data_IF_107763533427
#
_entry.id   IF_107763533427
#
_cell.length_a   1.000
_cell.length_b   1.000
_cell.length_c   1.000
_cell.angle_alpha   90.00
_cell.angle_beta   90.00
_cell.angle_gamma   90.00
#
_symmetry.space_group_name_H-M   'P 1'
#
loop_
_entity.id
_entity.type
_entity.pdbx_description
1 polymer ?
#
# COMPACT_ATOMS: atom_id res chain seq x y z
N UNK A 1 3.63 -14.69 9.76
CA UNK A 1 2.55 -13.92 8.70
C UNK A 1 3.00 -12.81 8.07
N UNK A 2 3.17 -12.22 6.92
CA UNK A 2 3.74 -10.94 6.68
C UNK A 2 2.26 -10.20 6.30
N UNK A 3 2.40 -8.87 6.72
CA UNK A 3 1.46 -8.19 6.81
C UNK A 3 2.17 -6.62 6.05
N UNK A 4 1.80 -6.29 5.00
CA UNK A 4 2.45 -4.87 4.46
C UNK A 4 1.45 -3.93 4.91
N UNK A 5 2.20 -2.74 5.18
CA UNK A 5 1.67 -1.32 5.71
C UNK A 5 2.57 -0.73 4.54
N UNK A 6 1.99 0.13 3.45
CA UNK A 6 2.62 0.41 2.63
C UNK A 6 1.29 2.07 2.29
N UNK A 7 2.46 3.01 2.16
CA UNK A 7 2.11 4.20 1.75
C UNK A 7 2.20 5.26 0.21
N UNK A 8 0.99 5.80 -0.54
CA UNK A 8 1.33 6.02 -1.81
C UNK A 8 1.49 5.22 -3.12
N UNK A 9 2.51 5.65 -3.28
CA UNK A 9 2.66 4.46 -4.75
C UNK A 9 3.68 3.21 -3.96
N UNK A 10 3.96 3.22 -2.99
CA UNK A 10 4.35 1.72 -2.18
C UNK A 10 3.06 0.89 -1.99
N UNK A 11 2.10 1.56 -1.71
CA UNK A 11 1.00 0.08 -2.16
C UNK A 11 0.92 -0.23 -3.29
N UNK A 12 0.87 0.48 -4.48
CA UNK A 12 0.67 -0.05 -5.36
C UNK A 12 1.83 -0.88 -6.44
N UNK A 13 3.07 -0.80 -5.45
CA UNK A 13 4.37 -1.67 -5.56
C UNK A 13 3.90 -3.28 -4.75
N UNK A 14 3.43 -2.82 -3.70
CA UNK A 14 2.94 -4.20 -3.14
C UNK A 14 1.59 -4.60 -3.44
N UNK A 15 0.63 -4.55 -4.08
CA UNK A 15 -0.38 -4.85 -4.71
C UNK A 15 0.18 -6.01 -5.79
N UNK A 16 1.48 -5.22 -6.80
CA UNK A 16 1.75 -5.95 -7.93
C UNK A 16 2.89 -6.80 -7.37
N UNK A 17 3.10 -7.13 -5.77
CA UNK A 17 4.38 -8.11 -5.87
C UNK A 17 2.90 -9.06 -5.16
N UNK A 18 2.16 -8.63 -4.80
CA UNK A 18 1.00 -10.08 -4.19
C UNK A 18 0.55 -10.58 -5.24
N UNK A 19 0.18 -9.85 -6.25
CA UNK A 19 -0.89 -10.21 -8.21
C UNK A 19 0.41 -11.11 -8.40
N UNK A 20 1.97 -11.15 -8.97
CA UNK A 20 3.14 -11.49 -9.31
C UNK A 20 3.43 -13.23 -8.65
N UNK A 21 3.32 -12.54 -6.97
CA UNK A 21 3.20 -14.19 -6.49
C UNK A 21 2.34 -15.49 -6.13
N UNK A 22 0.94 -14.77 -6.78
CA UNK A 22 -0.01 -15.48 -7.55
C UNK A 22 0.07 -15.97 -8.61
N UNK A 23 -0.13 -15.03 -9.34
CA UNK A 23 0.27 -15.50 -11.19
C UNK A 23 1.99 -16.45 -11.36
N UNK A 24 2.61 -16.30 -10.14
CA UNK A 24 3.20 -17.53 -10.41
C UNK A 24 3.66 -18.52 -9.72
N UNK A 25 2.18 -19.23 -9.16
CA UNK A 25 2.30 -19.35 -8.00
C UNK A 25 3.36 -20.30 -6.91
N UNK A 26 4.06 -18.70 -6.57
CA UNK A 26 4.86 -18.56 -5.70
C UNK A 26 4.02 -18.86 -4.32
N UNK A 27 4.44 -19.87 -3.31
CA UNK A 27 4.10 -19.72 -1.66
C UNK A 27 4.37 -18.52 -0.99
N UNK A 28 3.49 -17.72 -0.40
CA UNK A 28 3.38 -16.48 0.42
C UNK A 28 2.63 -17.01 1.55
N UNK A 29 2.83 -16.36 2.64
CA UNK A 29 2.29 -16.13 3.96
C UNK A 29 2.04 -15.11 4.40
N UNK A 30 1.49 -13.97 2.92
CA UNK A 30 0.86 -12.77 3.76
C UNK A 30 -0.55 -12.86 3.84
N UNK A 31 -0.48 -12.20 4.98
CA UNK A 31 -2.42 -12.19 5.18
C UNK A 31 -2.65 -11.09 5.54
N UNK A 32 -2.14 -9.69 5.20
CA UNK A 32 -2.67 -8.61 5.34
C UNK A 32 -2.12 -7.45 4.58
N UNK A 33 -2.92 -6.24 4.26
CA UNK A 33 -2.27 -5.21 3.41
C UNK A 33 -2.78 -4.11 3.95
N UNK A 34 -2.31 -3.20 5.00
CA UNK A 34 -2.64 -1.94 5.23
C UNK A 34 -2.11 -0.81 4.35
N UNK A 35 -3.35 -0.28 3.69
CA UNK A 35 -2.70 0.88 2.38
C UNK A 35 -3.04 2.39 3.04
N UNK A 36 -1.68 3.15 3.25
CA UNK A 36 -1.85 4.51 3.63
C UNK A 36 -1.94 5.58 2.85
N UNK A 37 -2.97 6.20 2.48
CA UNK A 37 -2.76 7.19 0.85
C UNK A 37 -2.45 6.49 -0.04
N UNK A 38 -2.89 5.85 -0.11
CA UNK A 38 -2.18 4.54 -1.85
C UNK A 38 -3.57 5.06 -2.67
N UNK A 39 -2.78 5.64 -4.10
CA UNK A 39 -3.98 5.89 -4.77
C UNK A 39 -4.71 5.06 -5.78
N UNK A 40 -5.31 4.22 -5.40
CA UNK A 40 -6.30 3.01 -5.55
C UNK A 40 -6.49 3.50 -7.39
N UNK A 41 -7.07 4.44 -7.42
CA UNK A 41 -8.26 4.99 -8.34
C UNK A 41 -7.39 5.74 -9.39
N UNK A 42 -6.55 5.70 -10.52
CA UNK A 42 -5.75 6.25 -11.37
C UNK A 42 -6.48 7.53 -12.52
N UNK A 43 -7.68 7.49 -12.23
CA UNK A 43 -8.64 8.46 -13.04
C UNK A 43 -9.17 9.92 -12.37
N UNK A 44 -8.90 10.34 -10.97
CA UNK A 44 -9.48 11.01 -10.67
C UNK A 44 -8.40 11.48 -9.78
N UNK A 45 -7.80 12.69 -10.88
CA UNK A 45 -6.61 14.07 -10.16
C UNK A 45 -5.86 13.97 -10.60
N UNK A 46 -5.19 14.90 -10.97
CA UNK A 46 -3.82 15.21 -11.56
C UNK A 46 -3.02 15.61 -10.08
N UNK A 47 -3.42 15.28 -9.15
CA UNK A 47 -2.66 15.78 -7.43
C UNK A 47 -0.88 15.00 -7.55
N UNK A 48 -1.11 13.91 -8.21
CA UNK A 48 0.01 12.96 -7.51
C UNK A 48 0.78 13.43 -8.51
N UNK A 49 0.77 13.68 -9.49
CA UNK A 49 1.62 14.50 -10.86
C UNK A 49 2.88 14.86 -10.23
N UNK A 50 2.35 15.63 -9.20
CA UNK A 50 3.23 16.95 -8.51
C UNK A 50 4.80 15.99 -7.62
N UNK A 51 4.06 14.70 -7.15
CA UNK A 51 5.29 14.02 -6.67
C UNK A 51 5.87 13.46 -7.50
N UNK A 52 6.09 12.93 -8.31
CA UNK A 52 6.71 12.46 -9.50
C UNK A 52 7.72 12.83 -10.15
N UNK A 53 7.51 14.18 -10.65
CA UNK A 53 7.84 15.58 -11.31
C UNK A 53 6.94 16.44 -11.58
N UNK A 54 7.62 17.86 -11.46
CA UNK A 54 7.64 18.67 -11.78
C UNK A 54 7.13 18.96 -13.49
N UNK A 55 7.72 18.05 -14.48
CA UNK A 55 8.01 17.77 -15.49
C UNK A 55 7.10 16.47 -16.38
N UNK A 56 5.92 15.98 -15.42
CA UNK A 56 5.03 14.66 -16.30
C UNK A 56 4.55 15.74 -16.71
N UNK A 57 4.71 14.56 -18.10
CA UNK A 57 3.92 14.79 -19.84
C UNK A 57 2.44 14.61 -19.21
N UNK A 58 1.69 15.04 -20.07
CA UNK A 58 0.62 14.00 -20.27
C UNK A 58 0.09 13.05 -20.78
N UNK A 59 1.67 12.36 -21.36
CA UNK A 59 1.48 11.05 -21.93
C UNK A 59 2.20 10.19 -20.68
N UNK A 60 2.67 10.73 -19.65
CA UNK A 60 3.00 9.55 -18.65
C UNK A 60 1.74 9.06 -17.71
N UNK A 61 0.91 10.69 -17.56
CA UNK A 61 -0.19 10.27 -16.84
C UNK A 61 -1.19 9.19 -17.21
N UNK A 62 -1.31 9.25 -18.51
CA UNK A 62 -2.10 8.46 -18.99
C UNK A 62 -1.82 6.81 -19.40
N UNK A 63 -0.26 6.98 -19.60
CA UNK A 63 0.48 5.26 -19.23
C UNK A 63 -0.27 5.18 -18.00
N UNK A 64 0.44 5.89 -16.55
CA UNK A 64 -0.11 5.55 -15.42
C UNK A 64 -1.35 5.06 -15.08
N UNK A 65 -2.73 5.78 -15.37
CA UNK A 65 -3.79 5.36 -15.47
C UNK A 65 -3.99 4.10 -15.98
N UNK A 66 -3.76 3.64 -17.32
CA UNK A 66 -3.87 2.66 -17.84
C UNK A 66 -3.10 1.40 -16.52
N UNK A 67 -1.71 1.51 -16.27
CA UNK A 67 -1.17 0.24 -15.77
C UNK A 67 -1.88 0.56 -14.06
N UNK A 68 -2.40 1.27 -13.33
CA UNK A 68 -3.50 1.08 -11.90
C UNK A 68 -4.66 0.94 -12.25
N UNK A 69 -5.23 0.57 -13.54
CA UNK A 69 -6.35 0.44 -13.76
C UNK A 69 -5.87 -1.07 -14.04
N UNK A 70 -5.00 -1.54 -15.17
CA UNK A 70 -4.47 -2.89 -15.46
C UNK A 70 -4.41 -3.83 -13.78
N UNK A 71 -3.53 -2.88 -13.16
CA UNK A 71 -3.59 -3.64 -11.65
C UNK A 71 -4.71 -3.93 -11.09
N UNK A 72 -5.43 -2.56 -11.05
CA UNK A 72 -6.76 -2.93 -10.21
C UNK A 72 -7.58 -4.19 -10.94
N UNK A 73 -7.50 -4.17 -11.93
CA UNK A 73 -8.54 -5.61 -12.60
C UNK A 73 -7.63 -6.65 -12.37
N UNK A 74 -6.46 -6.95 -12.25
CA UNK A 74 -5.84 -8.08 -11.39
C UNK A 74 -5.96 -8.25 -10.22
N UNK A 75 -6.03 -6.98 -9.35
CA UNK A 75 -5.92 -7.24 -7.77
C UNK A 75 -7.22 -8.05 -7.77
N UNK A 76 -8.37 -7.58 -8.28
CA UNK A 76 -10.01 -7.71 -7.92
C UNK A 76 -10.33 -9.40 -8.79
N UNK A 77 -9.50 -10.02 -9.58
CA UNK A 77 -9.60 -11.64 -9.81
C UNK A 77 -8.51 -12.67 -8.70
N UNK A 78 -7.63 -12.20 -7.91
CA UNK A 78 -6.62 -12.77 -7.29
C UNK A 78 -7.97 -14.15 -6.39
N UNK A 79 -7.60 -15.23 -6.58
CA UNK A 79 -8.37 -16.20 -5.65
C UNK A 79 -8.53 -16.41 -4.60
N UNK A 80 -7.50 -15.26 -3.60
CA UNK A 80 -7.80 -14.94 -2.75
C UNK A 80 -6.75 -13.58 -2.21
N UNK A 81 -7.63 -12.89 -1.47
CA UNK A 81 -7.36 -11.78 -0.80
C UNK A 81 -6.85 -11.81 0.19
N UNK A 82 -5.52 -11.20 0.91
CA UNK A 82 -5.52 -10.82 2.26
C UNK A 82 -6.36 -10.03 2.63
N UNK A 83 -6.26 -9.39 4.44
CA UNK A 83 -6.99 -9.25 4.79
C UNK A 83 -6.69 -7.19 4.49
N UNK A 84 -7.58 -6.86 4.20
CA UNK A 84 -7.10 -5.15 3.38
C UNK A 84 -7.76 -4.02 4.40
N UNK A 85 -6.97 -3.24 4.76
CA UNK A 85 -7.43 -2.51 5.73
C UNK A 85 -6.93 -1.02 4.83
N UNK A 86 -7.87 0.39 4.93
CA UNK A 86 -7.45 1.26 3.98
C UNK A 86 -7.64 2.88 4.83
N UNK A 87 -6.42 3.22 4.70
CA UNK A 87 -6.47 4.95 6.20
C UNK A 87 -6.16 6.09 4.63
N UNK A 88 -7.11 7.32 5.02
CA UNK A 88 -6.65 7.84 4.25
C UNK A 88 -6.79 9.41 4.71
N UNK A 89 -5.35 10.36 4.69
CA UNK A 89 -5.14 11.91 5.39
C UNK A 89 -6.64 12.85 5.44
N UNK A 90 -7.39 12.96 6.07
CA UNK A 90 -8.30 14.27 6.10
C UNK A 90 -7.94 15.37 5.66
N UNK A 91 -6.51 15.53 5.77
CA UNK A 91 -5.95 16.72 5.52
C UNK A 91 -4.66 16.86 3.59
N UNK A 92 -5.10 15.20 3.28
CA UNK A 92 -4.58 14.86 2.39
C UNK A 92 -4.84 15.27 1.37
N UNK A 93 -4.03 16.56 0.51
CA UNK A 93 -4.26 17.11 -1.14
C UNK A 93 -4.11 16.14 -2.30
N UNK A 94 -2.72 15.33 -2.00
CA UNK A 94 -2.31 14.42 -3.09
C UNK A 94 -3.35 13.25 -3.32
N UNK A 95 -3.45 12.98 -2.53
CA UNK A 95 -4.49 11.33 -2.38
C UNK A 95 -5.56 11.28 -1.84
N UNK A 96 -6.26 12.21 -2.59
CA UNK A 96 -7.85 12.69 -1.66
C UNK A 96 -8.82 10.99 -1.96
N UNK A 97 -9.63 11.38 -0.63
CA UNK A 97 -10.41 9.94 -0.04
C UNK A 97 -10.90 9.28 -1.35
N UNK A 98 -11.19 9.95 -2.31
CA UNK A 98 -11.88 8.67 -3.74
C UNK A 98 -10.94 8.44 -4.26
N UNK A 99 -9.49 8.62 -4.24
CA UNK A 99 -8.42 8.18 -5.15
C UNK A 99 -7.88 6.86 -3.63
N UNK A 100 -7.59 7.58 -2.73
CA UNK A 100 -7.33 6.21 -1.19
C UNK A 100 -8.40 5.21 -1.28
N UNK A 101 -9.38 5.22 -1.62
CA UNK A 101 -10.27 3.73 -1.30
C UNK A 101 -10.61 3.81 -2.64
N UNK A 102 -10.40 2.17 -3.34
CA UNK A 102 -10.77 1.40 -4.22
C UNK A 102 -12.31 1.10 -4.54
N UNK A 103 -12.71 1.29 -5.62
CA UNK A 103 -14.14 1.39 -5.93
C UNK A 103 -14.75 0.41 -5.56
N UNK A 104 -14.36 -0.81 -5.84
CA UNK A 104 -15.02 -2.23 -4.53
C UNK A 104 -14.78 -2.09 -3.17
N UNK A 105 -14.53 -1.39 -2.47
CA UNK A 105 -14.55 -1.08 -0.85
C UNK A 105 -15.51 0.04 -0.64
N UNK A 106 -16.11 -0.22 0.51
CA UNK A 106 -17.24 0.74 1.01
C UNK A 106 -16.53 1.90 1.58
N UNK A 107 -16.85 2.86 1.40
CA UNK A 107 -16.00 4.53 2.00
C UNK A 107 -16.51 4.41 3.28
N UNK A 108 -17.57 3.27 4.37
CA UNK A 108 -17.33 3.16 5.55
C UNK A 108 -16.27 1.95 6.07
N UNK A 109 -15.85 1.69 4.76
CA UNK A 109 -14.74 0.08 5.75
C UNK A 109 -13.08 1.11 5.68
N UNK A 110 -13.24 2.26 5.57
CA UNK A 110 -12.44 2.92 5.30
C UNK A 110 -11.86 3.75 6.61
N UNK A 111 -10.67 4.14 6.77
CA UNK A 111 -10.36 4.65 8.57
C UNK A 111 -9.92 6.36 7.94
N UNK A 112 -10.55 7.52 8.53
CA UNK A 112 -9.99 8.91 7.68
C UNK A 112 -9.00 9.12 9.45
N UNK A 113 -7.75 9.63 8.96
CA UNK A 113 -6.93 9.98 10.05
C UNK A 113 -6.44 11.85 9.84
N UNK A 114 -6.33 12.63 10.82
CA UNK A 114 -6.11 13.93 10.62
C UNK A 114 -4.60 14.01 10.32
N UNK A 115 -3.91 13.49 9.13
CA UNK A 115 -3.00 13.88 8.86
C UNK A 115 -3.32 13.83 7.45
N UNK A 116 -1.49 14.64 6.42
CA UNK A 116 -1.54 15.04 5.10
C UNK A 116 -0.82 13.84 4.66
N UNK A 117 -0.29 13.71 3.21
CA UNK A 117 -0.10 13.33 2.44
C UNK A 117 1.26 12.30 3.22
N UNK A 118 2.11 13.08 3.70
CA UNK A 118 3.49 12.73 3.95
C UNK A 118 3.53 12.24 5.83
N UNK A 119 2.74 13.11 6.73
CA UNK A 119 2.74 12.56 7.82
C UNK A 119 1.70 11.61 8.54
N UNK A 120 0.86 11.10 7.89
CA UNK A 120 0.40 9.25 7.41
C UNK A 120 1.45 8.37 7.54
N UNK A 121 2.40 8.47 7.19
CA UNK A 121 3.32 7.33 7.03
C UNK A 121 4.47 7.54 7.92
N UNK A 122 4.46 9.04 8.98
CA UNK A 122 5.57 9.13 9.93
C UNK A 122 5.12 10.06 10.76
N UNK A 123 4.33 9.32 11.82
CA UNK A 123 3.76 9.51 13.02
C UNK A 123 5.04 9.85 13.76
N UNK A 124 4.39 10.94 14.37
CA UNK A 124 5.94 11.96 15.02
C UNK A 124 6.45 11.23 16.35
N UNK A 125 5.48 10.12 17.18
CA UNK A 125 5.84 9.01 18.36
C UNK A 125 5.17 8.50 18.27
N UNK A 126 4.91 7.19 19.33
CA UNK A 126 3.96 6.02 19.37
C UNK A 126 2.98 6.61 20.32
N UNK A 127 2.62 7.17 20.49
CA UNK A 127 0.70 8.14 20.80
C UNK A 127 0.16 8.96 19.81
N UNK A 128 0.77 8.66 18.54
CA UNK A 128 0.19 9.31 17.47
C UNK A 128 -0.54 8.48 17.08
N UNK A 129 -2.21 9.04 16.96
CA UNK A 129 -3.14 8.07 16.34
C UNK A 129 -3.05 7.51 15.38
N UNK A 130 -2.50 8.12 14.55
CA UNK A 130 -2.45 6.95 13.03
C UNK A 130 -1.40 6.18 13.50
N UNK A 131 -0.41 6.10 14.48
CA UNK A 131 0.58 4.75 14.89
C UNK A 131 -0.11 3.63 15.39
N UNK A 132 -0.97 4.15 16.41
CA UNK A 132 -1.81 3.41 17.21
C UNK A 132 -2.78 2.52 16.64
N UNK A 133 -3.73 2.99 15.40
CA UNK A 133 -4.45 2.53 14.26
C UNK A 133 -4.29 1.67 13.97
N UNK A 134 -2.70 1.66 13.28
CA UNK A 134 -2.25 0.98 12.43
C UNK A 134 -1.68 -0.46 13.34
N UNK A 135 -1.13 -0.24 14.27
CA UNK A 135 -0.72 -0.98 15.21
C UNK A 135 -2.16 -1.86 15.63
N UNK A 136 -2.89 -1.39 16.17
CA UNK A 136 -4.38 -1.96 16.49
C UNK A 136 -4.72 -3.36 15.15
N UNK A 137 -4.64 -2.84 13.67
CA UNK A 137 -4.98 -3.15 12.94
C UNK A 137 -4.43 -4.53 12.23
N UNK A 138 -2.78 -4.11 12.51
CA UNK A 138 -1.78 -5.05 12.36
C UNK A 138 -1.82 -6.07 13.17
N UNK A 139 -2.20 -6.26 14.81
CA UNK A 139 -2.58 -6.80 16.00
C UNK A 139 -4.30 -7.55 15.41
N UNK A 140 -4.83 -6.73 15.15
CA UNK A 140 -6.52 -7.80 14.60
C UNK A 140 -5.96 -8.95 13.39
N UNK A 141 -5.40 -8.36 12.22
CA UNK A 141 -5.26 -9.12 11.26
C UNK A 141 -3.94 -10.73 11.82
N UNK A 142 -3.07 -10.36 12.37
CA UNK A 142 -1.83 -10.90 13.00
C UNK A 142 -3.11 -12.02 13.93
N UNK A 143 -3.80 -11.56 15.18
CA UNK A 143 -4.62 -12.63 16.05
C UNK A 143 -5.47 -13.51 15.25
N UNK A 144 -6.27 -12.66 13.77
CA UNK A 144 -7.28 -13.85 13.63
C UNK A 144 -6.52 -14.92 12.89
N UNK A 145 -4.87 -14.84 11.94
CA UNK A 145 -3.88 -15.76 11.54
C UNK A 145 -3.53 -16.48 12.46
N UNK A 146 -3.33 -15.85 13.84
CA UNK A 146 -2.67 -17.22 15.24
C UNK A 146 -3.64 -18.01 15.59
N UNK A 147 -4.82 -17.76 15.37
CA UNK A 147 -6.13 -19.13 16.05
C UNK A 147 -6.28 -19.72 14.33
N UNK A 148 -5.40 -19.37 13.36
CA UNK A 148 -5.06 -20.49 12.27
C UNK A 148 -4.04 -21.15 12.20
N UNK A 149 -2.88 -20.90 13.32
CA UNK A 149 -1.52 -21.39 13.08
C UNK A 149 -0.71 -20.76 13.87
N UNK A 150 0.58 -21.52 14.29
CA UNK A 150 1.07 -20.88 15.54
C UNK A 150 2.22 -20.79 14.39
N UNK A 151 3.01 -19.11 14.95
CA UNK A 151 3.92 -18.71 13.90
C UNK A 151 5.45 -18.58 15.01
N UNK A 152 6.49 -18.68 14.71
CA UNK A 152 7.84 -17.93 15.20
C UNK A 152 7.71 -16.95 15.11
N UNK A 153 8.26 -16.03 16.34
CA UNK A 153 8.51 -14.57 16.49
C UNK A 153 9.63 -14.01 15.57
N UNK A 154 9.28 -12.84 14.67
CA UNK A 154 9.93 -12.48 14.07
C UNK A 154 11.29 -11.61 14.92
N UNK A 155 12.54 -11.98 14.53
CA UNK A 155 13.67 -10.72 15.16
C UNK A 155 13.84 -9.99 14.52
N UNK A 156 14.18 -8.69 14.08
CA UNK A 156 14.87 -7.71 13.44
C UNK A 156 16.00 -7.28 14.24
N UNK A 157 17.04 -8.13 13.27
CA UNK A 157 18.14 -7.68 13.64
C UNK A 157 18.92 -6.71 12.55
N UNK A 158 17.78 -5.27 12.74
CA UNK A 158 18.87 -4.41 11.44
C UNK A 158 19.30 -4.87 10.14
N UNK A 159 19.24 -5.77 9.10
CA UNK A 159 19.93 -6.29 8.53
C UNK A 159 19.53 -5.56 7.19
N UNK A 160 18.68 -4.62 7.27
CA UNK A 160 18.08 -3.34 6.00
C UNK A 160 18.26 -2.45 6.34
N UNK A 161 18.79 -1.75 7.38
CA UNK A 161 19.04 -0.56 7.83
C UNK A 161 19.65 -0.03 6.94
N UNK A 162 20.97 -0.16 6.08
CA UNK A 162 21.47 0.34 4.99
C UNK A 162 21.35 0.15 3.44
N UNK A 163 20.61 -0.98 3.40
CA UNK A 163 20.11 -1.09 1.91
C UNK A 163 19.15 -0.47 1.07
N UNK A 164 19.82 0.46 0.43
CA UNK A 164 19.36 1.11 -1.12
C UNK A 164 18.03 0.33 -1.90
N UNK A 165 17.47 -0.18 -0.91
CA UNK A 165 16.15 -1.19 -1.47
C UNK A 165 15.29 -0.58 -3.14
N UNK A 166 15.02 0.50 -3.08
CA UNK A 166 14.52 1.70 -3.83
C UNK A 166 15.56 1.80 -4.65
N UNK A 167 16.28 1.98 -4.57
CA UNK A 167 17.81 2.18 -6.25
C UNK A 167 17.42 0.77 -6.52
N UNK A 168 17.39 -0.70 -6.18
CA UNK A 168 17.47 -2.17 -6.44
C UNK A 168 16.38 -2.03 -7.89
N UNK A 169 15.82 -1.43 -6.97
CA UNK A 169 14.28 -1.86 -7.95
C UNK A 169 14.45 -1.64 -8.97
N UNK A 170 14.50 0.08 -8.63
CA UNK A 170 14.31 0.88 -9.87
C UNK A 170 15.62 0.63 -10.83
N UNK A 171 16.72 0.06 -10.75
CA UNK A 171 17.85 -0.38 -11.64
C UNK A 171 17.17 -1.71 -12.10
N UNK A 172 16.83 -2.65 -11.11
CA UNK A 172 15.97 -4.20 -11.90
C UNK A 172 14.65 -3.74 -12.88
N UNK A 173 14.19 -2.56 -12.85
CA UNK A 173 12.95 -2.93 -14.45
C UNK A 173 13.67 -2.40 -15.33
N UNK A 174 15.49 -1.61 -15.31
CA UNK A 174 15.78 -1.10 -16.84
C UNK A 174 16.56 -2.05 -17.43
N UNK A 175 16.21 -3.51 -17.11
CA UNK A 175 16.57 -4.87 -17.47
C UNK A 175 16.01 -5.95 -17.72
N UNK A 176 14.12 -5.73 -18.33
CA UNK A 176 13.83 -6.14 -18.72
C UNK A 176 12.96 -5.85 -20.22
#
# INVERSE_FOLDING_TARGET
NIIFVAHSMGGLIAKSCIIKMHERDLSHNITGFISLAVPHSGSETASWASMVSSNVQLGDLSVFSKETDSLNRRWVKLPKLPELKFLYGSYDSIVVKASAIPVQVSAKESIAVQEDHSTICKPKDRDSNVYLIVKKLALEIHNKTELISSSPEFKDDKQYDNEFFVLKMIVADVHS
#
